data_IF_355880604075
#
_entry.id   IF_355880604075
#
_cell.length_a   1.000
_cell.length_b   1.000
_cell.length_c   1.000
_cell.angle_alpha   90.00
_cell.angle_beta   90.00
_cell.angle_gamma   90.00
#
_symmetry.space_group_name_H-M   'P 1'
#
loop_
_entity.id
_entity.type
_entity.pdbx_description
1 polymer ?
#
# COMPACT_ATOMS: atom_id res chain seq x y z
N UNK A 1 -15.69 -25.00 -6.25
CA UNK A 1 -16.75 -24.47 -6.78
C UNK A 1 -15.85 -23.32 -7.63
N UNK A 2 -16.88 -22.90 -8.53
CA UNK A 2 -16.05 -21.82 -9.63
C UNK A 2 -16.38 -20.35 -8.79
N UNK A 3 -15.15 -19.82 -9.04
CA UNK A 3 -15.01 -18.47 -8.44
C UNK A 3 -15.82 -17.17 -9.09
N UNK A 4 -16.27 -16.19 -8.30
CA UNK A 4 -17.00 -15.41 -8.90
C UNK A 4 -16.18 -14.39 -9.88
N UNK A 5 -17.57 -14.28 -11.09
CA UNK A 5 -16.75 -12.95 -11.69
C UNK A 5 -16.01 -11.72 -11.06
N UNK A 6 -17.17 -10.84 -9.87
CA UNK A 6 -16.48 -10.31 -9.47
C UNK A 6 -14.80 -10.34 -9.11
N UNK A 7 -14.36 -11.64 -8.16
CA UNK A 7 -13.22 -11.89 -8.33
C UNK A 7 -11.87 -12.23 -9.40
N UNK A 8 -12.56 -12.82 -10.42
CA UNK A 8 -12.18 -12.66 -11.68
C UNK A 8 -11.89 -11.49 -12.10
N UNK A 9 -12.91 -10.57 -12.17
CA UNK A 9 -12.71 -9.31 -12.74
C UNK A 9 -11.68 -8.20 -11.84
N UNK A 10 -11.45 -8.38 -10.74
CA UNK A 10 -10.89 -7.91 -9.78
C UNK A 10 -9.12 -8.65 -9.65
N UNK A 11 -8.97 -10.21 -9.82
CA UNK A 11 -7.69 -10.33 -9.75
C UNK A 11 -6.86 -9.75 -11.44
N UNK A 12 -7.75 -9.81 -12.33
CA UNK A 12 -7.16 -9.27 -13.91
C UNK A 12 -7.32 -7.38 -13.60
N UNK A 13 -8.29 -6.70 -13.05
CA UNK A 13 -7.49 -4.96 -12.63
C UNK A 13 -6.42 -5.17 -11.89
N UNK A 14 -6.41 -5.75 -10.85
CA UNK A 14 -4.80 -5.70 -9.77
C UNK A 14 -3.84 -5.81 -10.88
N UNK A 15 -3.62 -6.86 -11.62
CA UNK A 15 -2.31 -7.40 -12.16
C UNK A 15 -2.43 -6.01 -13.21
N UNK A 16 -3.42 -5.41 -13.94
CA UNK A 16 -3.13 -4.44 -14.98
C UNK A 16 -2.29 -3.11 -14.18
N UNK A 17 -3.09 -2.67 -12.83
CA UNK A 17 -2.51 -1.56 -12.43
C UNK A 17 -1.54 -1.80 -11.78
N UNK A 18 -0.73 -3.40 -11.12
CA UNK A 18 0.81 -3.49 -11.25
C UNK A 18 1.35 -3.06 -12.28
N UNK A 19 0.91 -3.61 -13.33
CA UNK A 19 1.80 -3.20 -14.56
C UNK A 19 2.02 -1.76 -15.26
N UNK A 20 0.99 -1.05 -14.80
CA UNK A 20 1.47 0.80 -15.22
C UNK A 20 2.55 1.09 -15.08
N UNK A 21 2.98 1.82 -16.16
CA UNK A 21 3.91 2.60 -16.51
C UNK A 21 4.38 3.37 -15.12
N UNK A 22 5.47 3.26 -15.06
CA UNK A 22 5.87 3.84 -13.57
C UNK A 22 5.07 3.42 -12.24
N UNK A 23 4.36 2.40 -12.27
CA UNK A 23 3.86 1.98 -11.53
C UNK A 23 4.99 0.83 -10.08
N UNK A 24 4.38 0.45 -9.18
CA UNK A 24 5.04 -0.32 -8.21
C UNK A 24 6.22 -1.40 -8.93
N UNK A 25 5.72 -2.12 -9.62
CA UNK A 25 6.80 -3.20 -10.64
C UNK A 25 8.28 -2.37 -11.06
N UNK A 26 8.26 -1.34 -11.35
CA UNK A 26 9.01 -0.72 -11.73
C UNK A 26 10.37 0.25 -10.67
N UNK A 27 10.24 0.15 -9.97
CA UNK A 27 10.72 0.64 -8.54
C UNK A 27 12.15 -0.16 -8.50
N UNK A 28 13.21 0.78 -8.98
CA UNK A 28 14.97 0.09 -9.44
C UNK A 28 15.81 0.64 -8.29
N UNK A 29 15.71 1.54 -7.40
CA UNK A 29 16.47 2.05 -6.05
C UNK A 29 15.35 3.08 -5.49
N UNK A 30 16.17 3.26 -4.37
CA UNK A 30 15.95 4.22 -2.94
C UNK A 30 17.18 4.47 -2.39
N UNK A 31 17.15 5.81 -2.29
CA UNK A 31 19.00 6.75 -2.08
C UNK A 31 18.33 7.93 -1.12
N UNK A 32 18.95 7.77 0.05
CA UNK A 32 18.73 9.02 0.84
C UNK A 32 19.72 10.47 0.35
N UNK A 33 18.97 11.53 0.43
CA UNK A 33 19.68 12.65 0.32
C UNK A 33 20.24 13.26 1.15
N UNK A 34 21.80 13.38 1.42
CA UNK A 34 22.48 14.17 2.45
C UNK A 34 22.20 15.93 2.03
N UNK A 35 23.03 16.55 3.11
CA UNK A 35 22.95 18.06 3.47
C UNK A 35 24.46 18.35 2.30
N UNK A 36 25.18 17.27 2.48
CA UNK A 36 26.75 17.54 1.25
C UNK A 36 26.21 17.60 -0.15
N UNK A 37 27.02 18.18 -0.98
CA UNK A 37 26.12 17.97 -2.83
C UNK A 37 26.87 16.41 -3.07
N UNK A 38 26.21 15.71 -3.63
CA UNK A 38 26.13 14.43 -4.40
C UNK A 38 25.43 14.31 -5.23
N UNK A 39 26.33 13.09 -5.91
CA UNK A 39 25.59 12.08 -7.36
C UNK A 39 24.49 10.93 -6.48
N UNK A 40 23.73 11.02 -7.25
CA UNK A 40 22.87 9.74 -7.20
C UNK A 40 23.34 8.24 -7.60
N UNK A 41 23.17 7.07 -7.91
CA UNK A 41 23.60 5.80 -8.68
C UNK A 41 22.22 6.20 -9.90
N UNK A 42 21.38 5.74 -9.50
CA UNK A 42 20.17 5.62 -9.95
C UNK A 42 19.40 6.86 -10.97
N UNK A 43 19.90 8.03 -10.80
CA UNK A 43 19.07 9.37 -11.49
C UNK A 43 20.37 10.35 -11.73
N UNK A 44 20.11 11.19 -12.49
CA UNK A 44 21.52 11.98 -12.82
C UNK A 44 21.29 13.27 -11.91
N UNK A 45 22.26 14.38 -12.18
CA UNK A 45 22.07 15.64 -11.42
C UNK A 45 22.92 15.44 -9.99
N UNK A 46 23.24 16.74 -9.24
CA UNK A 46 24.12 16.85 -8.07
C UNK A 46 22.69 16.92 -7.10
N UNK A 47 22.89 16.52 -5.70
CA UNK A 47 21.80 16.48 -5.19
C UNK A 47 22.26 16.66 -3.78
N UNK A 48 21.45 17.89 -2.83
CA UNK A 48 21.53 17.75 -1.49
C UNK A 48 20.18 18.33 -0.34
N UNK A 49 20.62 18.35 0.73
CA UNK A 49 19.09 19.28 1.75
C UNK A 49 19.85 20.46 1.92
N UNK A 50 18.92 21.57 1.57
CA UNK A 50 19.36 22.68 2.25
C UNK A 50 17.94 23.41 2.56
N UNK A 51 18.07 23.82 3.86
CA UNK A 51 16.97 25.11 4.34
C UNK A 51 15.08 24.23 3.88
N UNK A 52 15.67 22.89 4.86
CA UNK A 52 14.27 21.21 4.49
C UNK A 52 13.89 21.30 3.09
N UNK A 53 14.44 21.32 1.61
CA UNK A 53 14.71 21.44 0.75
C UNK A 53 15.16 20.54 -0.47
N UNK A 54 15.03 19.96 -1.16
CA UNK A 54 15.47 19.44 -2.04
C UNK A 54 16.59 20.36 -3.32
N UNK A 55 17.55 20.37 -3.34
CA UNK A 55 18.16 20.80 -4.19
C UNK A 55 18.83 19.88 -5.73
N UNK A 56 18.71 20.28 -6.71
CA UNK A 56 18.77 19.16 -7.50
C UNK A 56 19.64 19.83 -8.93
N UNK A 57 20.70 19.60 -9.03
CA UNK A 57 20.93 20.68 -10.05
C UNK A 57 21.54 20.20 -11.28
N UNK A 58 21.21 20.45 -12.70
CA UNK A 58 21.17 19.32 -13.64
C UNK A 58 21.84 20.46 -14.82
N UNK A 59 22.71 19.60 -15.87
CA UNK A 59 23.36 20.03 -17.28
C UNK A 59 22.04 19.35 -18.39
N UNK A 60 22.64 20.05 -19.23
CA UNK A 60 22.18 19.81 -21.13
C UNK A 60 22.03 18.34 -20.83
N UNK A 61 23.31 17.72 -20.38
CA UNK A 61 23.81 16.11 -20.96
C UNK A 61 23.37 15.60 -20.05
N UNK A 62 21.95 15.77 -18.98
CA UNK A 62 21.77 14.93 -18.15
C UNK A 62 20.57 14.89 -18.48
N UNK A 63 20.01 15.21 -20.00
CA UNK A 63 18.46 15.05 -20.12
C UNK A 63 17.66 14.86 -19.53
N UNK A 64 17.54 16.42 -18.15
CA UNK A 64 16.58 15.98 -17.29
C UNK A 64 15.48 17.11 -17.88
N UNK A 65 14.07 16.20 -18.12
CA UNK A 65 12.89 16.91 -17.96
C UNK A 65 11.54 17.33 -16.66
N UNK A 66 11.31 18.31 -16.49
CA UNK A 66 10.53 18.31 -15.53
C UNK A 66 9.17 18.82 -15.85
N UNK A 67 8.04 17.82 -15.54
CA UNK A 67 6.59 18.14 -16.21
C UNK A 67 6.84 18.18 -17.63
N UNK A 68 7.44 17.45 -18.50
CA UNK A 68 7.92 17.22 -19.93
C UNK A 68 9.02 18.49 -20.42
N UNK A 69 9.14 19.28 -19.47
CA UNK A 69 9.75 20.50 -20.24
C UNK A 69 11.45 20.38 -19.57
N UNK A 70 12.27 20.08 -20.24
CA UNK A 70 14.07 20.41 -20.34
C UNK A 70 14.16 21.50 -18.90
N UNK A 71 15.14 21.21 -18.56
CA UNK A 71 15.60 21.48 -17.36
C UNK A 71 17.17 21.93 -17.56
N UNK A 72 17.43 22.89 -17.16
CA UNK A 72 19.17 23.25 -16.92
C UNK A 72 19.58 24.14 -15.78
N UNK A 73 20.40 23.47 -15.07
CA UNK A 73 20.39 24.38 -13.46
C UNK A 73 19.59 23.74 -12.50
N UNK A 74 19.05 24.56 -11.58
CA UNK A 74 19.18 24.09 -10.57
C UNK A 74 17.82 24.33 -9.77
N UNK A 75 17.03 22.56 -9.77
CA UNK A 75 15.58 22.62 -9.30
C UNK A 75 15.79 22.64 -7.89
N UNK A 76 14.27 23.24 -7.21
CA UNK A 76 14.20 22.93 -5.57
C UNK A 76 12.69 22.47 -5.14
N UNK A 77 12.97 21.37 -4.69
CA UNK A 77 11.52 20.60 -4.13
C UNK A 77 11.79 20.83 -2.31
N UNK A 78 10.32 20.93 -2.17
CA UNK A 78 9.74 21.16 -0.29
C UNK A 78 8.24 20.73 -0.30
N UNK A 79 8.96 19.59 0.19
CA UNK A 79 7.47 18.86 0.63
C UNK A 79 7.34 18.89 2.68
N UNK A 80 5.58 18.35 2.70
CA UNK A 80 5.54 17.81 3.94
C UNK A 80 6.02 16.53 4.01
N UNK A 81 6.19 16.15 5.00
CA UNK A 81 6.39 14.64 5.29
C UNK A 81 5.40 13.82 4.77
N UNK A 82 5.53 13.02 4.67
CA UNK A 82 5.08 11.21 4.05
C UNK A 82 4.74 12.24 2.63
N UNK A 83 4.81 13.17 1.99
CA UNK A 83 4.42 13.67 0.57
C UNK A 83 5.49 12.93 -0.53
N UNK A 84 5.24 12.95 -1.94
CA UNK A 84 5.95 12.60 -3.07
C UNK A 84 6.15 13.64 -3.77
N UNK A 85 6.99 14.34 -4.84
CA UNK A 85 7.19 14.68 -5.88
C UNK A 85 7.40 13.67 -7.11
N UNK A 86 6.26 13.91 -8.33
CA UNK A 86 6.94 13.00 -9.57
C UNK A 86 7.58 13.57 -10.60
N UNK A 87 7.57 15.03 -10.91
CA UNK A 87 7.57 15.94 -11.58
C UNK A 87 8.90 15.41 -12.33
N UNK A 88 10.00 15.14 -12.47
CA UNK A 88 11.23 14.64 -13.12
C UNK A 88 12.02 13.58 -13.75
N UNK A 89 11.83 13.42 -14.56
CA UNK A 89 12.31 12.22 -15.70
C UNK A 89 13.05 12.48 -16.71
N UNK A 90 14.05 11.52 -17.15
CA UNK A 90 15.25 11.33 -17.68
C UNK A 90 15.14 10.52 -18.70
N UNK A 91 15.15 10.38 -19.85
CA UNK A 91 14.50 9.38 -20.58
C UNK A 91 13.73 8.23 -20.43
N UNK A 92 14.17 6.71 -20.33
CA UNK A 92 12.97 5.94 -19.66
C UNK A 92 12.62 6.00 -17.81
N UNK A 93 13.24 6.66 -16.91
CA UNK A 93 13.55 6.88 -15.88
C UNK A 93 12.46 8.29 -15.39
N UNK A 94 11.94 7.77 -13.94
CA UNK A 94 10.96 9.18 -13.10
C UNK A 94 11.72 8.89 -11.48
N UNK A 95 12.15 9.86 -11.31
CA UNK A 95 12.75 9.96 -10.12
C UNK A 95 11.64 10.50 -9.05
N UNK A 96 11.04 9.66 -7.75
CA UNK A 96 10.27 10.33 -6.75
C UNK A 96 11.04 11.19 -5.91
N UNK A 97 11.20 11.83 -5.68
CA UNK A 97 11.37 13.14 -4.53
C UNK A 97 10.54 12.96 -3.88
N UNK A 98 10.59 12.12 -1.99
CA UNK A 98 9.92 11.76 -1.21
C UNK A 98 10.44 12.19 0.14
N UNK A 99 9.50 12.71 0.99
CA UNK A 99 9.69 12.93 3.00
C UNK A 99 9.40 12.13 3.21
N UNK A 100 10.61 11.20 4.15
CA UNK A 100 9.54 9.73 4.82
C UNK A 100 10.56 10.49 6.47
N UNK A 101 9.81 10.11 7.34
CA UNK A 101 10.25 10.36 8.79
C UNK A 101 10.93 11.61 8.90
N UNK A 102 10.79 12.92 8.28
CA UNK A 102 11.64 14.15 8.31
C UNK A 102 12.60 14.03 7.24
N UNK A 103 13.28 13.13 7.03
CA UNK A 103 14.48 13.35 5.87
C UNK A 103 13.94 12.93 4.30
N UNK A 104 14.49 13.52 3.46
CA UNK A 104 13.98 13.57 2.05
C UNK A 104 15.22 12.40 1.27
N UNK A 105 14.57 11.44 0.78
CA UNK A 105 14.64 10.44 -0.40
C UNK A 105 14.43 10.72 -2.02
N UNK A 106 15.54 10.24 -3.02
CA UNK A 106 15.11 9.81 -4.34
C UNK A 106 14.77 8.75 -4.07
N UNK A 107 13.74 7.91 -4.74
CA UNK A 107 12.97 6.84 -5.35
C UNK A 107 13.26 6.51 -6.89
N UNK A 108 14.23 6.00 -7.95
CA UNK A 108 13.37 5.80 -9.41
C UNK A 108 13.19 5.12 -9.71
N UNK A 109 11.87 5.20 -10.31
CA UNK A 109 11.57 4.17 -11.23
C UNK A 109 11.88 4.03 -12.87
N UNK A 110 11.91 2.68 -13.08
CA UNK A 110 11.87 2.32 -14.72
C UNK A 110 11.31 1.70 -15.41
N UNK A 111 10.74 1.72 -16.50
CA UNK A 111 9.64 1.30 -17.26
C UNK A 111 10.55 -0.36 -17.60
N UNK A 112 11.65 0.07 -17.82
CA UNK A 112 12.20 -1.17 -18.22
C UNK A 112 13.05 -2.28 -17.48
N UNK A 113 12.56 -2.01 -15.75
CA UNK A 113 12.78 -3.34 -14.60
C UNK A 113 12.52 -4.29 -15.55
N UNK A 114 13.23 -5.44 -14.67
CA UNK A 114 13.11 -6.57 -15.40
C UNK A 114 11.65 -7.32 -14.66
N UNK A 115 11.16 -6.68 -13.41
CA UNK A 115 10.22 -6.77 -12.45
C UNK A 115 8.78 -6.97 -13.25
N UNK A 116 8.81 -5.24 -14.40
CA UNK A 116 7.88 -4.74 -14.60
C UNK A 116 7.66 -5.49 -16.46
N UNK A 117 9.12 -5.71 -16.59
CA UNK A 117 9.45 -6.49 -18.35
C UNK A 117 8.53 -7.86 -18.01
N UNK A 118 8.76 -8.46 -17.34
CA UNK A 118 8.75 -10.14 -16.90
C UNK A 118 7.57 -9.85 -16.19
N UNK A 119 6.36 -9.33 -15.67
CA UNK A 119 5.24 -9.34 -14.93
C UNK A 119 4.19 -10.30 -16.21
N UNK A 120 3.49 -11.29 -15.27
CA UNK A 120 2.70 -12.28 -15.67
C UNK A 120 1.60 -12.65 -14.43
N UNK A 121 2.18 -11.60 -13.68
CA UNK A 121 0.53 -11.59 -12.78
C UNK A 121 1.14 -11.96 -11.17
N UNK A 122 0.28 -11.64 -10.41
CA UNK A 122 0.49 -12.69 -9.01
C UNK A 122 0.04 -13.80 -8.64
N UNK A 123 0.79 -14.41 -8.07
CA UNK A 123 0.76 -16.33 -8.03
C UNK A 123 -0.69 -15.83 -6.66
N UNK A 124 -2.33 -16.29 -6.87
CA UNK A 124 -3.22 -16.58 -5.95
C UNK A 124 -3.38 -18.27 -5.72
N UNK A 125 -4.03 -17.77 -4.50
CA UNK A 125 -4.76 -19.59 -4.37
C UNK A 125 -5.98 -19.45 -5.14
N UNK A 126 -6.27 -20.41 -5.33
CA UNK A 126 -7.84 -20.74 -5.65
C UNK A 126 -9.04 -19.87 -4.95
N UNK A 127 -10.25 -18.87 -5.47
CA UNK A 127 -11.34 -18.50 -4.63
C UNK A 127 -11.82 -19.61 -3.65
N UNK A 128 -11.90 -19.52 -2.39
CA UNK A 128 -12.29 -20.41 -1.29
C UNK A 128 -13.47 -19.78 -0.52
N UNK A 129 -14.44 -19.89 -0.69
CA UNK A 129 -15.61 -19.23 0.29
C UNK A 129 -15.16 -19.17 1.92
N UNK A 130 -14.78 -20.57 2.02
CA UNK A 130 -14.23 -20.85 3.62
C UNK A 130 -13.55 -19.94 4.30
N UNK A 131 -12.87 -18.82 3.51
CA UNK A 131 -12.37 -17.62 3.72
C UNK A 131 -13.13 -16.80 3.84
N UNK A 132 -14.48 -16.52 3.48
CA UNK A 132 -15.13 -15.41 3.83
C UNK A 132 -15.59 -15.55 5.48
N UNK A 133 -14.89 -14.64 6.28
CA UNK A 133 -14.94 -14.80 7.41
C UNK A 133 -16.09 -14.02 8.14
N UNK A 134 -17.14 -13.90 8.83
CA UNK A 134 -18.02 -13.19 9.90
C UNK A 134 -17.02 -12.14 11.14
N UNK A 135 -17.66 -11.09 11.39
CA UNK A 135 -16.83 -10.50 12.28
C UNK A 135 -17.94 -9.10 12.56
N UNK A 136 -17.60 -8.53 13.45
CA UNK A 136 -17.67 -6.81 14.56
C UNK A 136 -17.20 -5.96 14.52
N UNK A 137 -17.17 -4.95 13.50
CA UNK A 137 -16.52 -3.52 13.55
C UNK A 137 -16.87 -2.78 14.91
N UNK A 138 -16.37 -2.31 15.90
CA UNK A 138 -16.55 -1.39 16.79
C UNK A 138 -15.80 -0.17 16.43
N UNK A 139 -16.19 1.16 16.40
CA UNK A 139 -15.67 2.09 15.91
C UNK A 139 -14.74 2.29 17.59
N UNK A 140 -13.60 2.98 17.38
CA UNK A 140 -12.64 3.55 18.72
C UNK A 140 -12.42 4.90 19.16
N UNK A 141 -11.92 5.21 19.87
CA UNK A 141 -11.04 6.74 19.55
C UNK A 141 -10.21 6.38 18.72
N UNK A 142 -10.18 7.32 17.44
CA UNK A 142 -8.96 7.43 16.71
C UNK A 142 -7.68 8.15 17.15
N UNK A 143 -6.46 7.13 17.00
CA UNK A 143 -5.41 6.89 17.43
C UNK A 143 -4.20 6.79 16.16
N UNK A 144 -3.21 7.90 16.72
CA UNK A 144 -2.27 7.81 15.47
C UNK A 144 -0.49 7.21 16.47
N UNK A 145 -0.14 6.10 16.03
CA UNK A 145 0.59 5.27 16.42
C UNK A 145 1.70 4.99 15.32
N UNK A 146 3.10 5.52 15.51
CA UNK A 146 4.36 5.26 14.69
C UNK A 146 4.50 3.82 14.89
N UNK A 147 4.97 3.62 13.41
CA UNK A 147 4.51 2.18 13.18
C UNK A 147 6.02 1.67 12.03
N UNK A 148 6.96 0.59 12.29
CA UNK A 148 8.12 -0.16 11.87
C UNK A 148 7.79 0.10 10.44
N UNK A 149 8.18 0.23 9.51
CA UNK A 149 7.83 -0.12 7.79
C UNK A 149 8.83 -1.22 7.32
N UNK A 150 8.86 -1.82 6.59
CA UNK A 150 9.16 -2.81 5.80
C UNK A 150 11.14 -2.59 5.82
N UNK A 151 11.38 -1.48 5.01
CA UNK A 151 12.72 -0.77 5.76
C UNK A 151 12.79 -0.45 6.77
N UNK A 152 13.96 -0.96 7.32
CA UNK A 152 14.19 -0.42 8.95
C UNK A 152 14.70 0.67 9.37
N UNK A 153 14.76 1.76 8.27
CA UNK A 153 15.83 2.94 8.48
C UNK A 153 14.17 4.05 8.50
N UNK A 154 12.96 3.07 8.14
CA UNK A 154 11.89 4.16 7.73
C UNK A 154 10.79 3.95 8.87
N UNK A 155 10.13 4.40 9.38
CA UNK A 155 8.88 4.79 10.43
C UNK A 155 8.08 5.50 10.13
N UNK A 156 6.71 5.32 9.72
CA UNK A 156 5.36 5.90 9.56
C UNK A 156 4.21 6.02 10.44
N UNK A 157 3.67 6.77 10.31
CA UNK A 157 2.32 7.04 11.24
C UNK A 157 0.85 5.76 10.60
N UNK A 158 0.47 5.55 11.17
CA UNK A 158 -0.43 4.85 10.91
C UNK A 158 -2.09 5.34 11.99
N UNK A 159 -3.07 5.51 11.30
CA UNK A 159 -4.29 6.22 12.33
C UNK A 159 -5.45 5.08 12.40
N UNK A 160 -5.40 4.49 13.28
CA UNK A 160 -6.49 3.31 14.27
C UNK A 160 -7.43 3.86 14.45
N UNK A 161 -8.81 3.53 13.78
CA UNK A 161 -9.72 4.11 13.87
C UNK A 161 -11.20 2.88 14.23
N UNK A 162 -11.51 1.99 14.22
CA UNK A 162 -11.46 1.11 14.64
C UNK A 162 -11.23 -0.78 15.27
N UNK A 163 -11.92 -1.57 16.06
CA UNK A 163 -11.30 -2.79 16.20
C UNK A 163 -12.79 -3.78 15.11
N UNK A 164 -12.16 -5.19 14.79
CA UNK A 164 -12.83 -6.01 14.37
C UNK A 164 -12.28 -7.18 15.13
N UNK A 165 -13.74 -7.35 16.30
CA UNK A 165 -13.46 -8.97 16.30
C UNK A 165 -14.00 -10.05 14.78
N UNK A 166 -13.01 -10.43 15.07
CA UNK A 166 -13.42 -11.81 13.74
C UNK A 166 -13.30 -13.18 13.57
N UNK A 167 -14.67 -13.61 14.03
CA UNK A 167 -15.12 -15.49 14.09
C UNK A 167 -14.00 -16.10 13.04
N UNK A 168 -13.59 -17.08 14.43
CA UNK A 168 -12.50 -17.96 13.85
C UNK A 168 -13.05 -19.18 13.39
N UNK A 169 -12.87 -19.98 12.28
CA UNK A 169 -13.67 -21.48 11.88
C UNK A 169 -13.04 -22.60 12.87
N UNK A 170 -13.65 -23.15 13.61
CA UNK A 170 -13.51 -24.26 14.96
C UNK A 170 -12.88 -25.41 14.34
N UNK A 171 -12.91 -25.42 13.27
CA UNK A 171 -12.22 -26.90 12.52
C UNK A 171 -10.79 -25.99 12.01
N UNK A 172 -10.39 -24.56 12.15
CA UNK A 172 -8.98 -24.33 11.49
C UNK A 172 -8.37 -23.34 13.04
N UNK A 173 -9.13 -23.32 14.03
CA UNK A 173 -8.79 -22.56 15.17
C UNK A 173 -8.78 -23.72 16.19
N UNK A 174 -7.37 -24.29 16.89
CA UNK A 174 -7.39 -25.07 17.55
C UNK A 174 -7.65 -24.28 19.26
N UNK A 175 -7.53 -23.25 19.57
CA UNK A 175 -7.59 -22.65 20.92
C UNK A 175 -8.76 -21.20 20.93
N UNK A 176 -9.47 -20.96 19.53
CA UNK A 176 -9.77 -19.33 20.00
C UNK A 176 -11.06 -19.20 19.14
N UNK A 177 -11.89 -18.72 19.04
CA UNK A 177 -13.42 -18.68 18.85
C UNK A 177 -13.67 -17.50 17.96
N UNK A 178 -12.36 -16.47 18.11
CA UNK A 178 -12.54 -14.95 17.61
C UNK A 178 -11.27 -14.13 18.09
N UNK A 179 -10.62 -13.52 17.03
CA UNK A 179 -9.53 -12.85 16.82
C UNK A 179 -9.97 -11.01 17.48
N UNK A 180 -9.50 -10.07 18.00
CA UNK A 180 -9.30 -9.15 17.79
C UNK A 180 -8.39 -8.17 17.43
N UNK A 181 -8.50 -7.46 16.15
CA UNK A 181 -8.14 -6.61 15.11
C UNK A 181 -7.98 -5.57 15.17
N UNK A 182 -6.79 -4.84 14.79
CA UNK A 182 -7.37 -2.99 14.61
C UNK A 182 -6.97 -2.97 13.32
N UNK A 183 -8.23 -1.58 13.03
CA UNK A 183 -8.71 -1.36 11.59
C UNK A 183 -7.99 0.03 11.16
N UNK A 184 -7.75 0.46 10.07
CA UNK A 184 -6.48 1.54 9.46
C UNK A 184 -7.70 2.36 8.66
N UNK A 185 -7.88 3.38 8.34
CA UNK A 185 -8.41 3.97 7.25
C UNK A 185 -9.49 5.52 8.12
N UNK A 186 -10.32 5.70 7.34
CA UNK A 186 -11.51 6.42 7.61
C UNK A 186 -12.75 6.19 7.98
N UNK A 187 -13.34 6.46 9.38
CA UNK A 187 -14.90 5.57 9.43
C UNK A 187 -15.72 6.04 9.06
N UNK A 188 -15.89 6.65 7.50
CA UNK A 188 -16.32 7.55 6.43
C UNK A 188 -16.22 6.83 5.52
N UNK A 189 -15.04 6.04 5.15
CA UNK A 189 -14.88 5.48 3.83
C UNK A 189 -14.53 4.00 3.88
N UNK A 190 -13.19 3.70 3.43
CA UNK A 190 -12.80 2.16 3.04
C UNK A 190 -11.30 1.90 4.51
N UNK A 191 -11.97 0.66 5.20
CA UNK A 191 -11.38 -0.05 6.32
C UNK A 191 -10.65 -0.61 5.14
N UNK A 192 -9.00 -0.84 6.43
CA UNK A 192 -8.19 -1.80 6.16
C UNK A 192 -7.25 -2.59 7.38
N UNK A 193 -7.61 -3.85 7.06
CA UNK A 193 -6.92 -4.65 8.23
C UNK A 193 -5.55 -4.87 6.93
N UNK A 194 -4.89 -4.54 8.06
CA UNK A 194 -3.03 -5.32 7.41
C UNK A 194 -3.69 -6.15 8.48
N UNK A 195 -2.49 -7.05 8.46
CA UNK A 195 -2.63 -8.53 9.30
C UNK A 195 -1.35 -9.47 9.14
N UNK A 196 -0.93 -9.97 9.86
CA UNK A 196 -0.43 -11.20 9.98
C UNK A 196 -1.12 -12.64 9.83
N UNK A 197 -0.69 -14.00 9.46
CA UNK A 197 -1.37 -15.11 9.68
C UNK A 197 -0.25 -16.21 9.68
N UNK A 198 -0.65 -17.84 9.12
CA UNK A 198 0.20 -18.21 9.55
C UNK A 198 1.38 -19.01 7.95
N UNK A 199 0.65 -18.32 6.91
CA UNK A 199 1.20 -18.33 5.45
C UNK A 199 2.63 -17.27 5.20
N UNK A 200 2.86 -16.26 6.42
CA UNK A 200 3.92 -15.36 5.88
C UNK A 200 5.16 -15.40 6.07
N UNK A 201 5.57 -15.50 5.15
CA UNK A 201 7.13 -15.42 4.85
C UNK A 201 7.75 -16.74 4.02
N UNK A 202 6.73 -17.65 4.10
CA UNK A 202 6.64 -18.82 3.35
C UNK A 202 5.65 -18.97 2.38
N UNK A 203 4.51 -19.11 2.26
CA UNK A 203 3.49 -19.34 1.12
C UNK A 203 3.00 -17.49 0.74
N UNK A 204 2.49 -17.11 1.67
CA UNK A 204 2.24 -15.33 1.19
C UNK A 204 3.49 -14.38 1.35
N UNK A 205 3.45 -13.07 1.30
CA UNK A 205 4.35 -12.24 1.39
C UNK A 205 4.45 -12.28 3.52
N UNK A 206 5.43 -11.38 3.77
CA UNK A 206 5.56 -11.00 4.99
C UNK A 206 4.57 -10.54 5.56
N UNK A 207 3.91 -10.09 4.95
CA UNK A 207 2.48 -9.35 5.66
C UNK A 207 0.95 -9.11 4.37
N UNK A 208 0.05 -9.15 4.18
CA UNK A 208 -0.97 -8.86 3.73
C UNK A 208 -2.07 -7.76 4.61
N UNK A 209 -3.10 -6.95 3.27
CA UNK A 209 -3.95 -6.27 3.30
C UNK A 209 -5.17 -6.60 3.14
N UNK A 210 -6.24 -6.43 3.63
CA UNK A 210 -7.95 -6.77 2.99
C UNK A 210 -8.65 -5.39 3.14
N UNK A 211 -9.24 -4.80 1.78
CA UNK A 211 -10.03 -3.83 2.33
C UNK A 211 -11.25 -3.55 1.94
N UNK A 212 -12.07 -3.27 3.04
CA UNK A 212 -13.43 -3.22 2.81
C UNK A 212 -14.26 -1.89 3.64
N UNK A 213 -15.50 -1.95 3.05
CA UNK A 213 -16.76 -0.65 3.61
C UNK A 213 -17.72 -1.34 4.38
N UNK A 214 -18.19 -0.63 5.02
CA UNK A 214 -19.20 -0.92 6.13
C UNK A 214 -20.23 -0.21 5.60
N UNK A 215 -21.36 -1.21 4.72
CA UNK A 215 -22.85 -0.52 4.68
C UNK A 215 -23.14 -0.17 5.66
N UNK A 216 -24.25 1.13 5.11
CA UNK A 216 -24.97 2.26 5.93
C UNK A 216 -25.65 0.92 6.82
N UNK A 217 -25.95 0.88 8.22
CA UNK A 217 -26.96 0.31 9.05
C UNK A 217 -28.15 -0.66 8.08
N UNK A 218 -28.02 -1.98 8.11
CA UNK A 218 -29.24 -2.98 8.48
C UNK A 218 -29.15 -2.52 9.89
N UNK A 219 -30.61 -2.69 10.13
CA UNK A 219 -31.38 -2.71 11.53
C UNK A 219 -31.06 -4.00 12.04
N UNK A 220 -31.32 -4.00 13.03
CA UNK A 220 -30.97 -4.75 14.21
C UNK A 220 -31.46 -6.16 14.19
N UNK A 221 -31.66 -6.95 12.77
CA UNK A 221 -31.54 -7.88 12.58
C UNK A 221 -31.31 -8.40 10.67
N UNK A 222 -30.54 -7.45 10.60
CA UNK A 222 -30.03 -7.55 8.78
C UNK A 222 -28.63 -7.33 8.72
N UNK A 223 -28.22 -8.47 8.04
CA UNK A 223 -27.02 -8.92 7.31
C UNK A 223 -26.67 -7.73 6.45
N UNK A 224 -25.59 -6.65 7.39
CA UNK A 224 -25.06 -5.81 5.82
C UNK A 224 -24.06 -6.67 5.10
N UNK A 225 -24.31 -6.95 3.78
CA UNK A 225 -23.23 -7.82 3.16
C UNK A 225 -22.43 -6.61 2.64
N UNK A 226 -20.94 -6.73 3.44
CA UNK A 226 -19.97 -6.04 2.86
C UNK A 226 -19.72 -6.47 1.40
N UNK A 227 -20.03 -5.45 0.28
CA UNK A 227 -20.04 -5.70 -1.00
C UNK A 227 -17.86 -5.30 -0.87
N UNK A 228 -17.35 -6.61 -1.18
CA UNK A 228 -15.94 -6.85 -1.92
C UNK A 228 -15.79 -5.81 -3.29
N UNK A 229 -16.25 -4.50 -2.95
CA UNK A 229 -16.12 -3.64 -3.64
C UNK A 229 -14.77 -3.12 -4.44
N UNK A 230 -14.57 -3.57 -5.60
CA UNK A 230 -12.94 -2.93 -6.15
C UNK A 230 -13.17 -1.41 -6.28
N UNK A 231 -12.82 -0.84 -5.35
CA UNK A 231 -13.23 0.43 -5.96
C UNK A 231 -10.79 0.54 -6.08
N UNK A 232 -10.71 1.05 -7.05
CA UNK A 232 -9.71 0.72 -7.79
C UNK A 232 -8.39 0.87 -6.45
N UNK A 233 -7.56 -0.15 -6.16
CA UNK A 233 -6.66 0.06 -5.72
C UNK A 233 -5.31 1.25 -6.38
N UNK A 234 -6.17 2.15 -5.35
CA UNK A 234 -5.37 3.46 -5.46
C UNK A 234 -4.29 3.04 -3.59
N UNK A 235 -3.35 2.24 -4.40
CA UNK A 235 -2.46 2.55 -3.39
C UNK A 235 -1.76 3.31 -3.02
N UNK A 236 -2.07 4.16 -1.94
CA UNK A 236 -2.09 5.62 -1.60
C UNK A 236 -2.44 5.78 -0.08
N UNK A 237 -1.32 5.03 0.37
CA UNK A 237 -1.64 5.09 1.83
C UNK A 237 -0.25 5.92 1.93
N UNK A 238 -0.23 7.06 1.86
CA UNK A 238 1.00 8.01 2.13
C UNK A 238 1.36 8.49 0.55
N UNK A 239 -0.15 9.97 0.54
CA UNK A 239 0.19 10.94 -0.78
C UNK A 239 -0.85 11.76 -0.64
N UNK A 240 -1.19 12.51 0.56
CA UNK A 240 -2.00 14.07 0.36
C UNK A 240 -1.34 15.33 -0.94
N UNK A 241 -1.88 15.81 -1.60
CA UNK A 241 -1.90 17.20 -2.01
C UNK A 241 -3.65 17.53 -2.22
N UNK A 242 -3.68 18.77 -1.70
CA UNK A 242 -4.67 19.58 -2.38
C UNK A 242 -4.19 20.18 -3.17
N UNK A 243 -4.62 20.79 -4.37
CA UNK A 243 -6.29 21.23 -3.82
C UNK A 243 -6.98 21.40 -5.50
N UNK A 244 -7.56 21.44 -5.85
CA UNK A 244 -8.70 23.00 -6.42
C UNK A 244 -9.39 22.08 -7.74
N UNK A 245 -10.37 21.28 -7.61
CA UNK A 245 -11.34 21.50 -9.23
C UNK A 245 -12.52 21.33 -8.69
N UNK A 246 -13.52 22.63 -8.61
CA UNK A 246 -15.06 22.62 -8.31
C UNK A 246 -15.99 21.47 -9.35
N UNK A 247 -15.92 20.30 -9.20
CA UNK A 247 -17.19 19.43 -10.37
C UNK A 247 -17.93 18.58 -9.11
N UNK A 248 -19.09 19.80 -9.66
CA UNK A 248 -20.41 19.17 -9.05
C UNK A 248 -20.64 17.97 -9.27
N UNK A 249 -20.13 17.18 -8.22
CA UNK A 249 -21.19 15.35 -8.44
C UNK A 249 -21.02 15.03 -6.98
N UNK A 250 -22.14 15.35 -6.08
CA UNK A 250 -22.48 14.63 -4.61
C UNK A 250 -22.73 13.20 -4.96
N UNK A 251 -21.78 12.55 -4.04
CA UNK A 251 -21.34 11.38 -3.88
C UNK A 251 -21.89 11.42 -2.00
N UNK A 252 -23.39 11.12 -1.32
CA UNK A 252 -23.43 10.99 -0.78
C UNK A 252 -22.45 10.48 0.27
N UNK A 253 -21.90 11.11 1.24
CA UNK A 253 -21.09 10.70 2.74
C UNK A 253 -22.27 10.04 3.44
N UNK A 254 -21.56 8.20 3.33
CA UNK A 254 -21.79 7.47 4.45
C UNK A 254 -22.21 8.41 5.85
N UNK A 255 -23.16 7.66 7.02
CA UNK A 255 -23.27 8.53 8.12
C UNK A 255 -22.15 7.79 8.61
N UNK A 256 -21.29 8.54 9.48
CA UNK A 256 -20.05 8.05 10.60
C UNK A 256 -20.93 6.95 11.21
N UNK A 257 -19.58 5.80 11.82
CA UNK A 257 -20.01 4.91 12.59
C UNK A 257 -20.15 5.34 13.83
N UNK A 258 -21.63 4.82 14.57
CA UNK A 258 -21.88 5.04 15.70
C UNK A 258 -20.62 4.20 16.69
N UNK A 259 -20.04 4.37 17.68
CA UNK A 259 -19.39 3.82 18.64
C UNK A 259 -20.27 3.23 19.42
N UNK A 260 -21.50 3.51 19.90
CA UNK A 260 -22.16 2.78 20.72
C UNK A 260 -22.76 1.47 20.04
N UNK A 261 -22.34 1.07 18.81
CA UNK A 261 -22.78 -0.28 18.47
C UNK A 261 -21.53 -1.18 17.09
N UNK A 262 -22.13 -2.56 17.20
CA UNK A 262 -21.22 -3.33 16.35
C UNK A 262 -22.26 -3.27 15.25
N UNK A 263 -20.89 -3.55 13.95
CA UNK A 263 -20.83 -3.66 12.59
C UNK A 263 -20.81 -5.01 12.17
N UNK A 264 -22.09 -6.14 11.57
CA UNK A 264 -21.23 -7.23 11.18
C UNK A 264 -20.90 -7.30 9.90
N UNK A 265 -19.95 -7.74 9.71
CA UNK A 265 -19.60 -7.49 8.62
C UNK A 265 -18.70 -8.66 7.90
N UNK A 266 -18.94 -8.87 6.58
CA UNK A 266 -18.14 -10.44 6.16
C UNK A 266 -16.68 -9.34 5.75
N UNK A 267 -15.69 -10.41 5.99
CA UNK A 267 -13.88 -10.07 5.59
C UNK A 267 -13.75 -11.29 4.72
N UNK A 268 -13.87 -10.84 3.27
CA UNK A 268 -13.37 -11.33 2.13
C UNK A 268 -11.86 -11.72 1.90
N UNK A 269 -11.07 -12.82 2.49
CA UNK A 269 -9.71 -12.52 2.24
C UNK A 269 -9.33 -13.54 1.04
N UNK A 270 -10.29 -13.83 0.15
CA UNK A 270 -9.67 -13.81 -1.47
C UNK A 270 -9.26 -12.75 -1.92
N UNK A 271 -9.58 -11.67 -1.51
CA UNK A 271 -8.85 -9.99 -1.98
C UNK A 271 -8.26 -9.48 -1.56
N UNK A 272 -7.44 -10.32 -0.07
CA UNK A 272 -6.48 -10.19 0.41
C UNK A 272 -5.14 -9.58 -0.73
N UNK A 273 -4.45 -8.58 -0.32
CA UNK A 273 -3.19 -8.18 -1.33
C UNK A 273 -2.36 -7.94 -0.68
N UNK A 274 -0.47 -7.87 -1.36
CA UNK A 274 0.38 -8.28 -1.25
C UNK A 274 0.34 -6.35 -1.60
N UNK A 275 1.00 -6.20 -0.44
CA UNK A 275 2.13 -4.24 -0.38
C UNK A 275 2.89 -4.27 -1.49
N UNK A 276 3.05 -3.46 -1.98
CA UNK A 276 4.85 -3.23 -2.87
C UNK A 276 6.28 -4.52 -2.39
N UNK A 277 6.37 -3.28 -0.92
CA UNK A 277 7.43 -4.26 -0.59
C UNK A 277 7.23 -6.34 -0.91
N UNK A 278 6.12 -6.82 -0.87
CA UNK A 278 6.86 -8.14 -1.41
C UNK A 278 7.34 -7.83 -2.85
N UNK A 279 7.19 -7.04 -3.55
CA UNK A 279 7.64 -6.94 -4.94
C UNK A 279 8.90 -6.96 -5.31
N UNK A 280 9.30 -5.71 -4.31
CA UNK A 280 10.90 -5.03 -4.13
C UNK A 280 11.05 -4.24 -3.51
N UNK A 281 12.50 -4.45 -3.24
CA UNK A 281 12.88 -3.90 -1.87
C UNK A 281 13.08 -2.08 -1.37
N UNK A 282 12.48 -1.66 -2.17
CA UNK A 282 12.56 0.10 -2.10
C UNK A 282 11.35 0.73 -1.88
N UNK A 283 10.45 -0.37 -1.56
CA UNK A 283 9.11 -0.09 -0.74
C UNK A 283 9.00 0.22 0.79
N UNK A 284 8.66 1.15 1.51
CA UNK A 284 8.80 1.60 2.77
C UNK A 284 7.38 1.32 3.07
N UNK A 285 6.82 -0.12 2.75
CA UNK A 285 5.23 -0.33 3.49
C UNK A 285 5.27 -0.23 5.00
N UNK A 286 4.13 0.27 5.78
CA UNK A 286 3.78 -0.05 6.94
C UNK A 286 3.40 -1.44 7.44
N UNK A 287 4.34 -1.76 8.78
CA UNK A 287 4.14 -3.50 9.11
C UNK A 287 2.75 -3.31 10.37
N UNK A 288 2.18 -4.43 10.18
CA UNK A 288 0.92 -4.26 10.68
C UNK A 288 1.26 -4.09 12.35
N UNK A 289 0.07 -4.18 13.04
CA UNK A 289 0.38 -3.95 14.72
C UNK A 289 0.82 -5.18 15.29
N UNK A 290 1.88 -5.77 15.85
CA UNK A 290 2.33 -6.86 16.17
C UNK A 290 1.08 -7.80 16.84
N UNK A 291 0.22 -7.47 17.60
CA UNK A 291 -1.19 -8.27 17.63
C UNK A 291 -2.22 -8.36 16.34
N UNK A 292 -1.98 -7.83 15.79
CA UNK A 292 -2.91 -8.05 13.87
C UNK A 292 -2.74 -9.15 13.93
N UNK A 293 -2.88 -10.09 14.30
CA UNK A 293 -2.42 -11.75 13.88
C UNK A 293 -3.15 -12.50 13.81
N UNK A 294 -3.91 -13.14 12.73
CA UNK A 294 -5.13 -14.61 12.80
C UNK A 294 -4.11 -15.64 12.78
N UNK A 295 -4.58 -16.95 14.29
CA UNK A 295 -4.07 -17.36 14.14
C UNK A 295 -4.23 -19.01 13.49
N UNK A 296 -4.41 -18.87 12.29
CA UNK A 296 -4.50 -19.46 11.01
C UNK A 296 -3.86 -19.35 9.94
N UNK A 297 -3.61 -20.85 9.10
CA UNK A 297 -3.11 -20.15 7.54
C UNK A 297 -3.99 -19.53 6.68
N UNK A 298 -4.15 -18.24 5.93
CA UNK A 298 -5.47 -18.05 5.39
C UNK A 298 -4.98 -18.12 4.13
N UNK A 299 -4.95 -19.37 3.46
CA UNK A 299 -4.90 -19.69 1.90
C UNK A 299 -6.26 -19.18 1.08
N UNK A 300 -5.91 -17.86 1.25
CA UNK A 300 -6.65 -16.75 -0.13
C UNK A 300 -6.09 -15.97 -0.53
N UNK A 301 -6.24 -15.35 -1.61
CA UNK A 301 -5.72 -14.08 -1.66
C UNK A 301 -4.41 -14.27 -2.40
N UNK A 302 -3.63 -13.16 -2.65
CA UNK A 302 -2.50 -13.06 -3.17
C UNK A 302 -1.67 -13.53 -2.46
N UNK A 303 -1.18 -14.95 -3.25
CA UNK A 303 0.40 -15.48 -2.67
C UNK A 303 1.70 -14.75 -2.61
N UNK A 304 3.02 -15.57 -2.06
CA UNK A 304 4.05 -14.24 -1.90
C UNK A 304 4.33 -14.44 -4.07
N UNK A 305 4.98 -13.70 -4.26
CA UNK A 305 5.57 -13.65 -5.48
C UNK A 305 6.72 -14.15 -5.77
N UNK A 306 7.01 -14.94 -6.44
CA UNK A 306 8.50 -15.37 -6.74
C UNK A 306 9.38 -14.49 -7.01
N UNK A 307 10.34 -14.94 -5.91
CA UNK A 307 11.50 -14.08 -6.15
C UNK A 307 11.66 -13.86 -7.84
N UNK A 308 11.32 -13.15 -8.85
CA UNK A 308 12.08 -13.11 -10.38
C UNK A 308 13.62 -12.45 -10.19
N UNK A 309 14.35 -13.48 -10.43
CA UNK A 309 15.76 -13.71 -10.25
C UNK A 309 16.53 -12.69 -10.96
N UNK A 310 16.83 -11.73 -10.11
CA UNK A 310 17.64 -10.70 -10.46
C UNK A 310 18.24 -10.00 -8.69
N UNK A 311 17.66 -10.24 -7.81
CA UNK A 311 18.10 -9.78 -6.52
C UNK A 311 19.76 -10.99 -5.80
N UNK A 312 20.33 -11.12 -7.08
CA UNK A 312 21.68 -11.85 -6.71
C UNK A 312 22.94 -11.01 -6.59
N UNK A 313 22.39 -9.70 -6.60
CA UNK A 313 23.52 -8.54 -6.82
C UNK A 313 23.49 -7.68 -5.94
N UNK A 314 22.34 -7.34 -5.34
CA UNK A 314 22.32 -6.55 -3.91
C UNK A 314 22.95 -6.85 -3.22
N UNK A 315 23.97 -5.79 -2.49
CA UNK A 315 24.39 -6.34 -1.78
C UNK A 315 23.70 -6.11 -0.51
N UNK A 316 23.83 -7.04 0.67
CA UNK A 316 23.38 -7.05 2.26
C UNK A 316 23.82 -5.78 2.91
N UNK A 317 22.22 -5.11 3.02
CA UNK A 317 22.46 -4.03 3.74
C UNK A 317 22.16 -4.28 5.25
#
# INVERSE_FOLDING_TARGET
MNAPSSWTNFRASRNRSLAEDFGWLTLVSFEWVGDEPGRLDSFPGVWRVEDDAVWASFVPEDGVEREGNPVEGDVVIRLLDEESDFSLRSGGRMAEVAKRGGAYTVRVRDNNAPLQRDFVGVPVWDYDPAFVLRGVVRAREPEVVERATFRRDTQSLARIVADLELELPEERSAEQGAVRLALEGDLDGELVLNFYDDTNGRESADWRFVTFRLDAPGGEDGAAGAEGGAAGARGEVGGEDGEGGAGDAGQAAGQPLSRDRGYVVEIDFNYALNFPAAFTPYGTCLRPLPDNRIPLAVEAGERRPEPVASARGLPSM
#
